data_IF_015115721298
#
_entry.id   IF_015115721298
#
_cell.length_a   1.000
_cell.length_b   1.000
_cell.length_c   1.000
_cell.angle_alpha   90.00
_cell.angle_beta   90.00
_cell.angle_gamma   90.00
#
_symmetry.space_group_name_H-M   'P 1'
#
loop_
_entity.id
_entity.type
_entity.pdbx_description
1 polymer ?
#
# COMPACT_ATOMS: atom_id res chain seq x y z
N UNK A 1 39.83 10.08 37.92
CA UNK A 1 37.93 9.69 37.95
C UNK A 1 36.87 10.84 38.31
N UNK A 2 37.21 11.96 38.65
CA UNK A 2 36.04 13.16 38.66
C UNK A 2 35.68 13.33 36.57
N UNK A 3 36.87 13.88 35.53
CA UNK A 3 36.53 13.85 34.30
C UNK A 3 36.13 12.76 33.46
N UNK A 4 36.42 11.42 34.05
CA UNK A 4 35.85 10.20 33.33
C UNK A 4 34.07 10.08 33.61
N UNK A 5 34.04 10.48 34.78
CA UNK A 5 32.82 10.49 35.61
C UNK A 5 31.42 11.63 34.57
N UNK A 6 32.14 12.60 34.60
CA UNK A 6 31.56 13.93 33.84
C UNK A 6 30.74 13.76 32.42
N UNK A 7 32.02 12.75 31.88
CA UNK A 7 31.84 12.50 30.75
C UNK A 7 31.01 11.25 29.91
N UNK A 8 31.35 10.13 30.58
CA UNK A 8 29.90 9.03 31.35
C UNK A 8 28.67 9.80 31.62
N UNK A 9 28.31 10.81 32.11
CA UNK A 9 27.16 11.65 32.63
C UNK A 9 26.56 12.27 31.15
N UNK A 10 27.22 12.65 30.69
CA UNK A 10 27.33 13.68 29.24
C UNK A 10 26.70 12.54 28.48
N UNK A 11 27.63 11.87 28.16
CA UNK A 11 27.46 10.91 27.09
C UNK A 11 26.13 9.91 27.13
N UNK A 12 25.86 9.45 28.28
CA UNK A 12 24.31 9.06 29.15
C UNK A 12 23.39 10.46 28.69
N UNK A 13 23.02 11.02 28.89
CA UNK A 13 22.30 12.28 28.88
C UNK A 13 21.72 12.44 27.39
N UNK A 14 23.11 12.56 26.68
CA UNK A 14 23.23 13.04 25.14
C UNK A 14 22.29 11.29 24.83
N UNK A 15 22.26 9.85 24.84
CA UNK A 15 21.68 8.94 24.58
C UNK A 15 20.52 9.02 24.93
N UNK A 16 20.01 9.56 26.07
CA UNK A 16 18.43 9.47 26.70
C UNK A 16 18.49 11.23 26.31
N UNK A 17 18.26 12.08 25.35
CA UNK A 17 17.70 13.51 24.70
C UNK A 17 17.88 12.49 23.44
N UNK A 18 18.55 11.49 22.69
CA UNK A 18 18.63 11.06 21.04
C UNK A 18 17.41 9.91 21.13
N UNK A 19 17.03 9.21 22.30
CA UNK A 19 16.21 8.71 22.87
C UNK A 19 14.56 9.20 22.78
N UNK A 20 14.75 10.32 23.31
CA UNK A 20 13.71 11.07 23.60
C UNK A 20 13.36 11.99 22.10
N UNK A 21 13.88 11.60 21.01
CA UNK A 21 13.75 12.97 20.07
C UNK A 21 12.75 12.61 18.84
N UNK A 22 11.66 11.16 19.30
CA UNK A 22 11.12 10.33 18.33
C UNK A 22 9.67 11.87 18.84
N UNK A 23 10.20 12.66 18.28
CA UNK A 23 8.99 13.94 18.03
C UNK A 23 8.04 13.36 16.49
N UNK A 24 7.28 11.88 16.78
CA UNK A 24 6.61 11.41 16.15
C UNK A 24 5.75 12.41 15.20
N UNK A 25 5.50 12.15 14.16
CA UNK A 25 4.77 13.35 13.61
C UNK A 25 3.34 14.08 13.95
N UNK A 26 2.58 14.99 13.60
CA UNK A 26 1.74 15.13 14.02
C UNK A 26 0.41 14.26 14.09
N UNK A 27 -0.43 13.78 14.79
CA UNK A 27 -1.91 12.96 13.84
C UNK A 27 -2.31 13.63 12.90
N UNK A 28 -2.96 13.20 11.07
CA UNK A 28 -3.44 13.75 10.88
C UNK A 28 -5.09 13.91 10.79
N UNK A 29 -5.26 14.69 10.49
CA UNK A 29 -6.84 15.00 10.47
C UNK A 29 -7.65 13.74 10.03
N UNK A 30 -7.03 13.07 9.32
CA UNK A 30 -7.61 11.66 8.23
C UNK A 30 -6.38 11.07 7.82
N UNK A 31 -6.40 9.87 8.14
CA UNK A 31 -5.28 8.61 7.75
C UNK A 31 -5.49 7.85 6.60
N UNK A 32 -4.48 8.62 5.48
CA UNK A 32 -4.97 7.75 4.11
C UNK A 32 -5.64 6.08 4.41
N UNK A 33 -4.72 5.13 5.29
CA UNK A 33 -5.55 3.71 5.32
C UNK A 33 -6.84 3.89 6.23
N UNK A 34 -6.69 4.52 7.41
CA UNK A 34 -7.98 3.92 8.65
C UNK A 34 -9.77 4.84 7.41
N UNK A 35 -8.95 5.66 7.02
CA UNK A 35 -10.26 6.63 6.55
C UNK A 35 -10.75 6.10 5.20
N UNK A 36 -10.14 5.07 4.57
CA UNK A 36 -10.34 4.27 2.91
C UNK A 36 -11.86 3.98 3.03
N UNK A 37 -12.45 3.96 2.21
CA UNK A 37 -13.48 3.45 1.89
C UNK A 37 -13.52 1.91 1.79
N UNK A 38 -13.76 1.15 2.54
CA UNK A 38 -13.96 -0.68 2.05
C UNK A 38 -14.01 -0.74 0.96
N UNK A 39 -12.85 -1.75 0.42
CA UNK A 39 -13.03 -1.75 -0.70
C UNK A 39 -12.82 -3.36 -1.12
N UNK A 40 -13.27 -3.98 -2.50
CA UNK A 40 -13.89 -5.71 -2.90
C UNK A 40 -12.24 -5.81 -3.06
N UNK A 41 -11.66 -4.99 -3.57
CA UNK A 41 -10.19 -5.34 -4.45
C UNK A 41 -9.18 -5.00 -3.25
N UNK A 42 -7.32 -5.06 -3.68
CA UNK A 42 -6.59 -5.21 -3.21
C UNK A 42 -6.28 -3.46 -3.35
N UNK A 43 -5.78 -2.75 -2.35
CA UNK A 43 -5.43 -1.35 -2.58
C UNK A 43 -4.28 -0.73 -2.19
N UNK A 44 -3.68 0.20 -3.61
CA UNK A 44 -2.65 0.45 -4.05
C UNK A 44 -2.34 1.69 -2.59
N UNK A 45 -1.41 1.67 -1.98
CA UNK A 45 -0.88 2.84 -1.33
C UNK A 45 0.33 3.16 -1.62
N UNK A 46 0.22 4.81 -1.74
CA UNK A 46 1.50 5.75 -2.22
C UNK A 46 1.89 6.26 -0.96
N UNK A 47 3.00 6.03 -0.30
CA UNK A 47 4.27 6.44 1.18
C UNK A 47 4.38 7.80 0.98
N UNK A 48 4.86 8.49 0.22
CA UNK A 48 4.77 9.92 -0.26
C UNK A 48 3.67 10.89 -0.19
N UNK A 49 2.52 10.68 -0.83
CA UNK A 49 1.14 10.94 -1.13
C UNK A 49 0.13 11.19 -0.47
N UNK A 50 -0.07 9.89 0.45
CA UNK A 50 -0.74 9.65 1.14
C UNK A 50 -1.65 8.91 0.43
N UNK A 51 -2.18 9.49 -1.27
CA UNK A 51 -3.11 8.56 -2.01
C UNK A 51 -3.31 7.09 -2.03
N UNK A 52 -4.20 6.48 -2.25
CA UNK A 52 -4.93 5.85 -1.81
C UNK A 52 -6.22 4.80 -3.17
N UNK A 53 -5.72 3.99 -4.12
CA UNK A 53 -6.50 3.43 -5.01
C UNK A 53 -6.78 2.05 -4.77
N UNK A 54 -7.84 1.19 -5.47
CA UNK A 54 -8.49 0.09 -5.50
C UNK A 54 -8.27 -0.20 -6.82
N UNK A 55 -7.20 -1.38 -6.78
CA UNK A 55 -7.28 -2.11 -8.27
C UNK A 55 -7.73 -3.34 -8.21
N UNK A 56 -9.29 -2.59 -8.95
CA UNK A 56 -10.40 -4.03 -9.19
C UNK A 56 -10.22 -4.04 -10.83
N UNK A 57 -10.79 -5.58 -10.93
CA UNK A 57 -11.02 -6.38 -11.83
C UNK A 57 -11.82 -7.19 -11.59
N UNK A 58 -12.74 -6.91 -10.67
CA UNK A 58 -14.20 -7.22 -11.20
C UNK A 58 -15.36 -5.65 -10.66
N UNK A 59 -16.26 -6.17 -10.88
CA UNK A 59 -17.46 -5.04 -11.22
C UNK A 59 -17.90 -4.72 -9.50
N UNK A 60 -18.04 -4.00 -8.81
CA UNK A 60 -18.69 -3.64 -7.87
C UNK A 60 -20.12 -4.25 -7.70
N UNK A 61 -20.62 -4.41 -6.52
CA UNK A 61 -21.78 -4.36 -5.89
C UNK A 61 -23.16 -3.21 -6.65
N UNK A 62 -23.66 -3.02 -7.10
CA UNK A 62 -24.46 -1.93 -7.19
C UNK A 62 -24.82 -1.47 -5.95
N UNK A 63 -25.12 -1.97 -4.70
CA UNK A 63 -26.01 -1.43 -3.29
C UNK A 63 -24.68 -1.72 -2.37
N UNK A 64 -23.91 -2.70 -2.17
CA UNK A 64 -23.29 -3.28 -0.90
C UNK A 64 -22.02 -3.05 -1.28
N UNK A 65 -21.18 -1.86 -0.06
CA UNK A 65 -19.90 -1.71 -0.40
C UNK A 65 -19.20 -2.60 -0.22
N UNK A 66 -17.82 -2.47 -1.00
CA UNK A 66 -16.87 -3.62 -0.58
C UNK A 66 -17.70 -5.03 -1.40
N UNK A 67 -18.63 -5.06 -1.53
CA UNK A 67 -18.87 -6.40 -2.18
C UNK A 67 -18.60 -6.28 -3.86
N UNK A 68 -18.60 -7.68 -4.42
CA UNK A 68 -18.44 -7.79 -5.91
C UNK A 68 -19.96 -8.06 -6.55
N UNK A 69 -20.04 -7.88 -7.75
CA UNK A 69 -21.34 -7.77 -8.35
C UNK A 69 -21.49 -9.55 -8.39
N UNK A 70 -22.67 -10.10 -8.84
CA UNK A 70 -23.04 -11.38 -8.32
C UNK A 70 -22.92 -11.70 -10.73
N UNK A 71 -22.98 -10.90 -10.73
CA UNK A 71 -22.33 -10.88 -12.26
C UNK A 71 -21.79 -10.50 -12.92
N UNK A 72 -20.78 -10.81 -13.88
CA UNK A 72 -19.72 -10.49 -14.19
C UNK A 72 -19.71 -10.08 -15.66
N UNK A 73 -19.87 -8.70 -16.05
CA UNK A 73 -20.09 -8.47 -17.78
C UNK A 73 -18.70 -8.40 -18.70
N UNK A 74 -17.99 -8.31 -18.05
CA UNK A 74 -16.47 -8.71 -18.22
C UNK A 74 -16.02 -8.35 -19.66
N UNK A 75 -14.74 -8.51 -20.47
CA UNK A 75 -14.61 -8.63 -21.80
C UNK A 75 -14.15 -7.11 -22.83
N UNK A 76 -13.82 -6.32 -21.11
CA UNK A 76 -13.63 -4.82 -21.70
C UNK A 76 -12.32 -4.44 -21.52
N UNK A 77 -11.16 -3.79 -22.17
CA UNK A 77 -10.12 -2.98 -22.03
C UNK A 77 -10.42 -1.86 -21.24
N UNK A 78 -9.66 -1.53 -20.32
CA UNK A 78 -9.93 -0.08 -19.88
C UNK A 78 -8.28 0.37 -19.17
N UNK A 79 -8.08 1.83 -19.01
CA UNK A 79 -7.21 2.15 -18.39
C UNK A 79 -7.81 2.77 -17.03
N UNK A 80 -6.86 2.77 -15.82
CA UNK A 80 -7.27 2.40 -14.69
C UNK A 80 -5.89 4.13 -13.94
N UNK A 81 -6.54 4.41 -13.00
CA UNK A 81 -5.68 5.21 -12.05
C UNK A 81 -5.72 5.14 -10.80
N UNK A 82 -4.72 4.76 -10.43
CA UNK A 82 -4.35 3.91 -8.80
C UNK A 82 -3.58 4.68 -8.41
N UNK A 83 -3.71 5.59 -6.96
CA UNK A 83 -2.61 5.95 -6.31
C UNK A 83 -1.55 6.78 -6.60
N UNK A 84 -2.30 7.46 -7.55
CA UNK A 84 -1.23 8.51 -8.62
C UNK A 84 -0.84 7.74 -9.70
N UNK A 85 -0.66 6.28 -9.77
CA UNK A 85 -0.27 5.84 -11.48
C UNK A 85 -1.13 5.38 -11.85
N UNK A 86 -0.46 5.13 -13.27
CA UNK A 86 -1.65 3.90 -14.55
C UNK A 86 -1.65 2.72 -14.45
N UNK A 87 -2.67 2.39 -14.88
CA UNK A 87 -2.74 1.04 -15.06
C UNK A 87 -3.60 0.64 -16.17
N UNK A 88 -3.76 -0.95 -16.22
CA UNK A 88 -4.65 -0.95 -17.55
C UNK A 88 -5.17 -2.58 -16.60
N UNK A 89 -6.35 -2.70 -17.44
CA UNK A 89 -7.33 -4.05 -17.42
C UNK A 89 -7.17 -4.78 -18.41
N UNK A 90 -6.81 -6.01 -18.44
CA UNK A 90 -6.82 -6.95 -19.78
C UNK A 90 -8.68 -6.91 -20.01
N UNK A 91 -8.59 -6.95 -21.60
CA UNK A 91 -10.09 -7.53 -21.84
C UNK A 91 -10.20 -9.31 -21.90
N UNK A 92 -9.60 -9.88 -22.20
CA UNK A 92 -9.34 -11.49 -22.50
C UNK A 92 -9.05 -12.33 -21.05
N UNK A 93 -8.43 -11.70 -20.01
CA UNK A 93 -8.39 -12.31 -18.57
C UNK A 93 -8.80 -11.27 -17.82
N UNK A 94 -9.29 -11.62 -16.81
CA UNK A 94 -9.36 -10.88 -14.94
C UNK A 94 -8.28 -10.36 -14.92
N UNK A 95 -7.23 -9.38 -15.39
CA UNK A 95 -5.61 -9.44 -14.72
C UNK A 95 -5.45 -7.65 -15.30
N UNK A 96 -5.36 -6.99 -14.13
CA UNK A 96 -4.65 -5.71 -14.42
C UNK A 96 -3.51 -5.47 -14.24
N UNK A 97 -2.63 -4.72 -14.60
CA UNK A 97 -1.52 -4.23 -14.53
C UNK A 97 -1.03 -2.73 -14.45
N UNK A 98 -0.46 -2.47 -13.28
CA UNK A 98 0.17 -1.53 -12.51
C UNK A 98 1.57 -1.05 -12.40
N UNK A 99 1.72 -0.24 -13.15
CA UNK A 99 3.48 0.10 -13.22
C UNK A 99 3.49 0.87 -12.32
N UNK A 100 5.27 0.99 -11.57
CA UNK A 100 5.68 1.50 -10.46
C UNK A 100 6.73 2.10 -10.74
N UNK A 101 7.19 3.16 -10.87
CA UNK A 101 8.37 3.72 -11.68
C UNK A 101 9.52 3.77 -10.38
N UNK A 102 10.83 3.29 -11.48
CA UNK A 102 12.09 3.29 -10.33
C UNK A 102 12.32 4.50 -9.68
N UNK A 103 12.82 4.89 -8.52
CA UNK A 103 12.97 6.02 -7.54
C UNK A 103 12.20 6.66 -6.71
N UNK A 104 11.74 6.07 -6.35
CA UNK A 104 9.86 6.42 -6.00
C UNK A 104 10.15 7.25 -4.52
N UNK A 105 9.49 8.68 -4.41
CA UNK A 105 9.51 9.50 -3.37
C UNK A 105 9.54 8.55 -1.82
N UNK A 106 10.47 9.68 -0.74
CA UNK A 106 10.09 8.37 0.33
C UNK A 106 9.00 8.93 1.14
N UNK A 107 8.75 7.71 2.19
CA UNK A 107 7.43 7.85 3.36
C UNK A 107 7.91 8.81 3.87
N UNK A 108 5.95 9.89 3.74
CA UNK A 108 5.71 10.68 4.70
C UNK A 108 4.39 10.58 5.73
N UNK A 109 5.16 10.66 6.61
CA UNK A 109 4.53 10.18 8.06
C UNK A 109 3.07 10.91 8.40
N UNK A 110 3.37 12.41 7.86
CA UNK A 110 1.77 13.38 7.91
C UNK A 110 0.65 12.64 7.19
N UNK A 111 0.53 11.44 6.54
CA UNK A 111 -0.56 10.89 5.59
C UNK A 111 -1.51 9.79 6.90
N UNK A 112 -0.31 9.67 7.35
CA UNK A 112 -0.35 7.90 8.77
C UNK A 112 -1.01 8.52 9.96
N UNK A 113 -1.71 8.01 10.70
CA UNK A 113 -1.94 8.22 12.00
C UNK A 113 -1.00 7.39 12.44
N UNK A 114 -0.45 7.33 13.87
CA UNK A 114 0.25 6.49 14.80
C UNK A 114 0.37 4.89 14.59
N UNK A 115 -0.88 4.05 14.56
CA UNK A 115 -1.07 3.16 14.70
C UNK A 115 -0.87 2.45 13.04
N UNK A 116 -0.60 3.04 12.24
CA UNK A 116 -0.29 3.00 10.65
C UNK A 116 0.81 3.41 10.43
N UNK A 117 1.46 4.25 11.09
CA UNK A 117 3.12 4.54 10.92
C UNK A 117 3.69 3.39 11.70
N UNK A 118 3.42 2.56 12.74
CA UNK A 118 3.47 1.39 13.12
C UNK A 118 3.56 0.25 12.38
N UNK A 119 2.47 0.00 11.53
CA UNK A 119 2.03 -1.04 10.86
C UNK A 119 3.08 -0.68 8.75
N UNK A 120 3.54 0.59 8.79
CA UNK A 120 3.94 0.65 7.35
C UNK A 120 5.76 0.97 7.78
N UNK A 121 6.15 0.66 8.94
CA UNK A 121 7.43 1.02 9.33
C UNK A 121 8.33 0.29 8.25
N UNK A 122 8.05 -0.72 8.57
CA UNK A 122 8.93 -1.67 7.76
C UNK A 122 8.92 -1.94 6.14
N UNK A 123 8.22 -0.51 5.75
CA UNK A 123 8.12 -0.58 4.55
C UNK A 123 8.41 0.91 4.08
N UNK A 124 8.76 1.81 4.42
CA UNK A 124 9.19 2.80 4.56
C UNK A 124 10.09 3.56 3.43
N UNK A 125 11.10 2.22 2.70
CA UNK A 125 11.56 2.52 1.81
C UNK A 125 10.71 1.74 0.56
N UNK A 126 9.78 1.99 0.81
CA UNK A 126 9.44 0.93 -0.58
C UNK A 126 8.63 2.18 -1.98
N UNK A 127 8.20 3.21 -1.37
CA UNK A 127 7.60 4.08 -1.94
C UNK A 127 6.02 3.76 -1.86
N UNK A 128 5.94 2.90 -2.54
CA UNK A 128 4.48 2.33 -2.44
C UNK A 128 4.52 0.48 -1.28
N UNK A 129 2.98 0.55 -1.28
CA UNK A 129 2.11 -1.09 -0.54
C UNK A 129 0.98 -1.34 -1.04
N UNK A 130 0.77 -2.58 -0.96
CA UNK A 130 -0.69 -3.09 -1.16
C UNK A 130 -1.11 -3.35 -0.18
N UNK A 131 -2.57 -3.90 -0.08
CA UNK A 131 -2.96 -3.36 1.21
C UNK A 131 -4.39 -3.74 1.09
N UNK A 132 -4.74 -4.84 1.97
CA UNK A 132 -6.24 -5.53 2.49
C UNK A 132 -6.43 -4.08 3.43
N UNK A 133 -7.77 -3.85 2.58
CA UNK A 133 -8.51 -2.21 2.97
C UNK A 133 -10.09 -2.49 3.72
N UNK A 134 -10.82 -3.85 2.96
CA UNK A 134 -11.45 -4.05 3.23
C UNK A 134 -12.55 -4.51 4.98
N UNK A 135 -11.43 -4.17 5.98
CA UNK A 135 -12.06 -4.13 7.39
C UNK A 135 -10.83 -2.74 7.77
N UNK A 136 -10.87 -1.64 7.33
CA UNK A 136 -10.02 -0.52 7.70
C UNK A 136 -9.58 -0.48 9.55
N UNK A 137 -10.09 -1.36 10.19
CA UNK A 137 -9.72 -1.35 12.15
C UNK A 137 -8.38 -2.46 11.71
N UNK A 138 -8.72 -3.41 10.94
CA UNK A 138 -7.13 -4.48 11.02
C UNK A 138 -6.87 -4.75 9.36
N UNK A 139 -6.08 -3.62 8.97
CA UNK A 139 -5.59 -3.82 7.54
C UNK A 139 -4.87 -4.76 7.46
N UNK A 140 -4.41 -5.25 6.15
CA UNK A 140 -3.15 -6.43 6.35
C UNK A 140 -2.21 -5.33 5.06
N UNK A 141 -1.22 -5.68 5.38
CA UNK A 141 0.09 -5.10 4.30
C UNK A 141 0.70 -5.92 4.13
N UNK A 142 1.27 -6.05 2.10
CA UNK A 142 1.97 -6.32 1.81
C UNK A 142 2.91 -5.51 0.91
N UNK A 143 4.49 -6.31 1.00
CA UNK A 143 5.03 -5.71 0.25
C UNK A 143 5.37 -5.04 -1.24
N UNK A 144 5.36 -4.03 -2.58
CA UNK A 144 5.52 -3.95 -3.49
C UNK A 144 7.25 -4.28 -4.28
N UNK A 145 7.85 -5.45 -4.26
CA UNK A 145 8.71 -5.93 -4.38
C UNK A 145 9.12 -7.00 -5.27
N UNK A 146 9.79 -6.61 -5.81
CA UNK A 146 10.47 -8.06 -7.24
C UNK A 146 10.38 -9.14 -6.64
N UNK A 147 9.47 -10.17 -7.19
CA UNK A 147 9.43 -11.96 -6.90
C UNK A 147 8.88 -11.93 -5.92
N UNK A 148 7.74 -10.84 -5.12
CA UNK A 148 6.76 -11.19 -4.41
C UNK A 148 5.36 -12.11 -5.22
N UNK A 149 5.03 -13.00 -4.58
CA UNK A 149 3.65 -13.31 -4.80
C UNK A 149 2.84 -13.60 -3.49
N UNK A 150 1.51 -13.15 -3.59
CA UNK A 150 0.80 -13.48 -2.37
C UNK A 150 -1.00 -13.69 -2.75
N UNK A 151 -2.04 -13.85 -2.08
CA UNK A 151 -3.35 -14.04 -2.31
C UNK A 151 -3.50 -12.96 -1.77
N UNK A 152 -5.13 -12.01 -1.89
CA UNK A 152 -5.32 -11.31 -1.27
C UNK A 152 -7.32 -11.20 -1.56
N UNK A 153 -7.60 -12.37 -0.47
CA UNK A 153 -8.93 -12.85 -1.35
C UNK A 153 -8.96 -13.38 -2.09
N UNK A 154 -9.89 -12.89 -3.05
CA UNK A 154 -10.11 -13.83 -4.76
C UNK A 154 -8.87 -13.10 -6.02
N UNK A 155 -8.02 -12.49 -5.15
CA UNK A 155 -7.00 -11.91 -6.05
C UNK A 155 -5.92 -13.05 -6.10
N UNK A 156 -5.02 -12.64 -6.79
CA UNK A 156 -3.36 -13.06 -6.99
C UNK A 156 -2.77 -12.06 -7.33
N UNK A 157 -1.70 -12.16 -6.49
CA UNK A 157 -0.72 -10.67 -6.96
C UNK A 157 0.69 -11.00 -7.38
N UNK A 158 0.99 -10.78 -8.12
CA UNK A 158 2.35 -10.89 -8.81
C UNK A 158 3.11 -9.73 -9.20
N UNK A 159 4.53 -9.35 -8.40
CA UNK A 159 5.25 -8.02 -8.37
C UNK A 159 6.31 -8.48 -9.37
N UNK A 160 6.58 -7.82 -10.36
CA UNK A 160 8.13 -8.54 -11.21
C UNK A 160 8.54 -7.46 -11.39
N UNK A 161 10.52 -7.20 -11.90
CA UNK A 161 10.77 -6.42 -12.41
C UNK A 161 10.57 -6.41 -14.33
N UNK A 162 10.51 -4.87 -15.05
CA UNK A 162 10.10 -4.50 -16.47
C UNK A 162 11.68 -4.34 -17.32
N UNK A 163 11.70 -4.72 -18.34
CA UNK A 163 13.06 -4.55 -18.65
C UNK A 163 13.27 -3.30 -17.99
N UNK A 164 13.02 -2.07 -17.99
CA UNK A 164 13.58 -0.96 -18.09
C UNK A 164 13.40 -0.70 -16.78
N UNK A 165 13.50 -1.38 -15.44
CA UNK A 165 13.84 -1.54 -14.03
C UNK A 165 12.92 -0.98 -12.91
N UNK A 166 11.57 -0.90 -13.73
CA UNK A 166 10.39 -0.42 -12.75
C UNK A 166 9.76 -1.59 -12.47
N UNK A 167 8.63 -1.81 -11.63
CA UNK A 167 8.01 -2.63 -10.99
C UNK A 167 6.35 -2.77 -12.00
N UNK A 168 6.23 -4.25 -12.49
CA UNK A 168 4.59 -4.42 -12.77
C UNK A 168 4.08 -5.19 -11.57
N UNK A 169 2.83 -4.63 -11.38
CA UNK A 169 1.94 -5.17 -10.18
C UNK A 169 0.88 -6.10 -11.13
N UNK A 170 0.86 -6.96 -11.62
CA UNK A 170 0.01 -7.77 -11.99
C UNK A 170 -0.83 -8.58 -10.82
N UNK A 171 -2.46 -7.96 -11.30
CA UNK A 171 -3.83 -8.47 -10.14
C UNK A 171 -4.51 -9.40 -11.08
N UNK A 172 -4.10 -10.76 -10.63
CA UNK A 172 -5.24 -11.44 -11.29
C UNK A 172 -6.46 -12.04 -10.59
N UNK A 173 -7.49 -12.26 -11.25
CA UNK A 173 -9.09 -12.80 -10.52
C UNK A 173 -9.01 -14.53 -10.26
N UNK A 174 -9.73 -14.61 -9.16
CA UNK A 174 -9.86 -16.22 -9.74
C UNK A 174 -11.06 -16.46 -9.82
N UNK A 175 -12.39 -15.77 -9.55
CA UNK A 175 -13.34 -15.71 -9.90
C UNK A 175 -14.04 -15.96 -11.41
N UNK A 176 -14.06 -17.07 -11.80
CA UNK A 176 -14.64 -17.21 -13.42
C UNK A 176 -15.50 -16.07 -13.96
N UNK A 177 -14.91 -15.48 -15.04
CA UNK A 177 -15.90 -14.71 -15.91
C UNK A 177 -16.94 -15.73 -16.83
N UNK A 178 -18.12 -15.36 -17.27
CA UNK A 178 -19.19 -15.98 -18.07
C UNK A 178 -18.74 -15.70 -19.27
N UNK A 179 -18.04 -16.25 -20.10
CA UNK A 179 -17.87 -15.76 -21.27
C UNK A 179 -19.63 -15.49 -22.19
#
# INVERSE_FOLDING_TARGET
MRRIILVLMMVALLLSLVACSDVSAPEPERCSVCDYIPSHAPCLVNLNTGEVGEIAIYEPHYSLVGEIAEEQRGGYFSFMSVAGLRGHLDACVPEAHITVPDGVEKYEEKHFCSSCRELLEAYAECGFVLADLRNPETPTIYPVEAGTEFEVRCYKIFVTETEEGELDIAVLGSIPTDE
#
